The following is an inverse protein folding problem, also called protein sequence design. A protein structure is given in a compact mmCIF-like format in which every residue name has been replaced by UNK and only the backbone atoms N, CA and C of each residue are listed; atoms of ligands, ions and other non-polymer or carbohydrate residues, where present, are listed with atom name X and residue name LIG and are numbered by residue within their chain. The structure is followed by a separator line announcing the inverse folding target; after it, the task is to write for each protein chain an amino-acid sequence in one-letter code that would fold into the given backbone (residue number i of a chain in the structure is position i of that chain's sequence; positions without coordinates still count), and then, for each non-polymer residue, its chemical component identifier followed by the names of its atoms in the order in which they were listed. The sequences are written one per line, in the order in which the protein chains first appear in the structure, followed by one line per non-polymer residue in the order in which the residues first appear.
data_IF_700746370732
#
_entry.id   IF_700746370732
#
_cell.length_a   1.000
_cell.length_b   1.000
_cell.length_c   1.000
_cell.angle_alpha   90.00
_cell.angle_beta   90.00
_cell.angle_gamma   90.00
#
_symmetry.space_group_name_H-M   'P 1'
#
loop_
_entity.id
_entity.type
_entity.pdbx_description
1 polymer ?
#
# COMPACT_ATOMS: atom_id res chain seq x y z
N UNK A 1 -17.48 2.93 1.77
CA UNK A 1 -16.82 2.38 0.83
C UNK A 1 -17.51 1.38 0.20
N UNK A 2 -18.40 1.57 -0.44
CA UNK A 2 -18.93 0.15 -1.05
C UNK A 2 -18.06 0.07 -2.51
N UNK A 3 -17.45 -0.92 -2.94
CA UNK A 3 -17.16 -0.97 -4.65
C UNK A 3 -16.11 -2.51 -4.44
N UNK A 4 -16.11 -2.97 -5.69
CA UNK A 4 -15.28 -3.69 -6.01
C UNK A 4 -13.88 -3.67 -5.55
N UNK A 5 -13.55 -4.51 -4.52
CA UNK A 5 -11.87 -4.72 -4.92
C UNK A 5 -11.00 -5.36 -5.52
N UNK A 6 -10.23 -4.50 -6.59
CA UNK A 6 -9.59 -4.61 -7.36
C UNK A 6 -8.15 -5.45 -6.87
N UNK A 7 -7.35 -4.64 -6.20
CA UNK A 7 -5.98 -5.99 -5.19
C UNK A 7 -6.39 -4.81 -3.97
N UNK A 8 -5.37 -5.84 -3.17
CA UNK A 8 -5.24 -5.63 -1.71
C UNK A 8 -3.95 -6.11 -1.03
N UNK A 9 -3.45 -5.92 -0.39
CA UNK A 9 -2.17 -6.08 0.09
C UNK A 9 -1.54 -5.79 1.32
N UNK A 10 -0.79 -6.88 2.51
CA UNK A 10 -0.90 -6.29 3.95
C UNK A 10 0.85 -6.47 4.12
N UNK A 11 1.17 -6.15 5.06
CA UNK A 11 2.63 -6.53 5.64
C UNK A 11 2.99 -7.92 5.67
N UNK A 12 1.75 -8.79 6.04
CA UNK A 12 2.31 -10.39 6.31
C UNK A 12 2.25 -10.77 4.68
N UNK A 13 1.38 -10.34 3.81
CA UNK A 13 1.78 -11.12 2.65
C UNK A 13 2.91 -11.07 1.75
N UNK A 14 3.55 -9.78 2.26
CA UNK A 14 4.82 -9.30 1.71
C UNK A 14 6.31 -10.02 2.69
N UNK A 15 5.51 -10.51 3.48
CA UNK A 15 6.96 -11.65 4.22
C UNK A 15 7.40 -11.11 5.57
N UNK A 16 6.68 -10.01 5.93
CA UNK A 16 6.99 -9.16 7.01
C UNK A 16 6.54 -10.01 8.11
N UNK A 17 7.03 -10.45 8.96
CA UNK A 17 6.22 -10.83 10.67
C UNK A 17 6.82 -10.24 11.74
N UNK A 18 6.23 -10.56 12.90
CA UNK A 18 6.90 -9.96 14.03
C UNK A 18 6.77 -8.54 14.14
N UNK A 19 8.27 -7.93 14.92
CA UNK A 19 8.45 -6.96 14.79
C UNK A 19 9.23 -5.67 13.65
N UNK A 20 9.21 -6.84 12.76
CA UNK A 20 9.52 -6.55 11.22
C UNK A 20 8.22 -5.57 10.28
N UNK A 21 6.72 -5.95 11.04
CA UNK A 21 5.60 -5.80 10.41
C UNK A 21 5.13 -4.15 10.39
N UNK A 22 5.76 -3.79 11.49
CA UNK A 22 5.61 -2.75 12.11
C UNK A 22 7.25 -1.59 11.24
N UNK A 23 7.23 -1.48 10.36
CA UNK A 23 8.21 -0.84 10.04
C UNK A 23 7.80 -0.24 9.07
N UNK A 24 8.32 0.90 8.43
CA UNK A 24 7.87 1.92 7.27
C UNK A 24 8.54 1.21 5.83
N UNK A 25 9.45 -0.01 6.10
CA UNK A 25 9.76 -0.57 4.59
C UNK A 25 8.42 -1.66 4.71
N UNK A 26 8.17 -2.10 5.43
CA UNK A 26 7.04 -3.17 5.32
C UNK A 26 6.08 -2.64 5.09
N UNK A 27 5.68 -1.57 5.00
CA UNK A 27 4.06 -0.77 4.79
C UNK A 27 4.36 -0.52 3.34
N UNK A 28 5.66 0.43 3.11
CA UNK A 28 6.16 0.85 1.33
C UNK A 28 5.70 -0.53 0.68
N UNK A 29 6.15 -2.10 0.85
CA UNK A 29 6.64 -2.60 0.15
C UNK A 29 5.13 -3.27 -0.01
N UNK A 30 4.02 -3.72 1.29
CA UNK A 30 2.73 -4.06 1.26
C UNK A 30 2.15 -3.11 -0.18
N UNK A 31 2.05 -1.82 0.02
CA UNK A 31 1.89 -0.61 -0.80
C UNK A 31 1.93 -0.91 -2.58
N UNK A 32 3.33 -1.40 -2.66
CA UNK A 32 3.90 -1.33 -4.01
C UNK A 32 3.25 -2.68 -4.69
N UNK A 33 2.96 -3.88 -3.92
CA UNK A 33 2.61 -4.76 -4.07
C UNK A 33 1.00 -4.51 -4.36
N UNK A 34 0.00 -4.26 -3.79
CA UNK A 34 -1.34 -3.57 -3.80
C UNK A 34 -1.27 -2.93 -5.37
N UNK A 35 -0.42 -1.64 -5.47
CA UNK A 35 -0.26 -0.64 -6.70
C UNK A 35 -0.07 -1.33 -7.92
N UNK A 36 1.17 -2.29 -8.11
CA UNK A 36 1.14 -2.70 -9.15
C UNK A 36 0.49 -3.25 -10.10
N UNK A 37 -0.56 -4.30 -9.31
CA UNK A 37 -1.61 -4.84 -10.21
C UNK A 37 -2.66 -3.94 -10.76
N UNK A 38 -2.60 -2.53 -10.13
CA UNK A 38 -3.17 -1.82 -10.46
C UNK A 38 -2.71 -0.39 -11.89
N UNK A 39 -1.62 -0.13 -11.30
CA UNK A 39 -0.63 -0.27 -12.47
C UNK A 39 -1.25 -0.77 -13.79
N UNK A 40 -0.30 -1.86 -13.93
CA UNK A 40 -0.58 -2.65 -14.84
C UNK A 40 -2.21 -2.66 -15.42
N UNK A 41 -3.00 -2.54 -14.77
CA UNK A 41 -4.73 -2.68 -15.44
C UNK A 41 -4.90 -1.04 -16.32
N UNK A 42 -3.66 0.14 -15.75
CA UNK A 42 -3.65 1.43 -16.99
C UNK A 42 -4.49 2.38 -15.70
N UNK A 43 -4.21 2.19 -13.84
CA UNK A 43 -5.31 3.70 -13.00
C UNK A 43 -3.67 4.60 -13.39
N UNK A 44 -4.45 5.64 -13.19
CA UNK A 44 -3.62 6.57 -13.76
C UNK A 44 -4.14 7.70 -12.36
N UNK A 45 -4.72 7.62 -11.67
CA UNK A 45 -5.52 8.67 -10.91
C UNK A 45 -6.13 7.67 -9.87
N UNK A 46 -5.52 8.23 -8.65
CA UNK A 46 -6.43 7.13 -7.26
C UNK A 46 -6.45 8.44 -6.10
N UNK A 47 -7.64 8.26 -5.51
CA UNK A 47 -7.76 9.03 -4.08
C UNK A 47 -7.32 8.25 -2.76
N UNK A 48 -6.17 8.65 -1.85
CA UNK A 48 -5.59 7.82 -1.11
C UNK A 48 -6.46 7.96 0.35
N UNK A 49 -7.29 6.62 1.17
CA UNK A 49 -7.52 7.28 2.22
C UNK A 49 -6.64 6.47 3.12
N UNK A 50 -6.73 7.17 4.48
CA UNK A 50 -5.40 6.72 6.08
C UNK A 50 -6.54 6.37 6.78
N UNK A 51 -6.11 5.03 7.48
CA UNK A 51 -7.04 5.36 8.84
C UNK A 51 -5.85 4.42 10.07
N UNK A 52 -5.91 5.40 10.76
CA UNK A 52 -5.25 4.85 12.23
C UNK A 52 -3.72 5.48 11.77
N UNK A 53 -3.10 5.86 13.01
CA UNK A 53 -2.09 6.91 12.95
C UNK A 53 -0.65 5.44 13.43
N UNK A 54 0.52 5.58 12.67
CA UNK A 54 1.61 4.88 12.69
C UNK A 54 2.62 5.47 11.48
N UNK A 55 4.14 5.30 11.94
CA UNK A 55 5.59 5.15 11.15
C UNK A 55 5.09 5.22 9.36
N UNK A 56 4.74 4.52 8.71
CA UNK A 56 4.54 3.93 7.58
C UNK A 56 3.51 4.85 6.44
N UNK A 57 2.78 6.07 7.15
CA UNK A 57 1.86 6.89 6.86
C UNK A 57 2.78 7.71 5.23
N UNK A 58 3.41 8.34 5.77
CA UNK A 58 4.77 9.23 4.53
C UNK A 58 5.26 8.26 3.58
N UNK A 59 6.20 7.17 3.80
CA UNK A 59 6.40 5.99 2.95
C UNK A 59 5.62 5.85 2.40
N UNK A 60 4.31 4.96 2.86
CA UNK A 60 3.05 4.63 1.78
C UNK A 60 2.78 5.58 0.81
N UNK A 61 2.39 6.77 1.14
CA UNK A 61 2.28 8.43 0.37
C UNK A 61 2.76 8.37 -0.98
N UNK A 62 4.34 8.34 -0.17
CA UNK A 62 5.21 8.55 -1.51
C UNK A 62 5.18 7.32 -2.58
N UNK A 63 5.25 6.12 -2.00
CA UNK A 63 4.80 5.14 -2.85
C UNK A 63 4.09 5.25 -3.65
N UNK A 64 2.99 5.82 -3.33
CA UNK A 64 1.56 5.59 -4.12
C UNK A 64 1.89 7.22 -5.18
N UNK A 65 2.23 8.38 -4.71
CA UNK A 65 2.82 9.39 -5.42
C UNK A 65 3.71 8.80 -6.94
N UNK A 66 4.63 8.27 -6.48
CA UNK A 66 5.43 7.74 -7.36
C UNK A 66 4.76 6.10 -8.70
N UNK A 67 4.01 5.83 -8.09
CA UNK A 67 3.83 4.68 -8.90
C UNK A 67 2.35 4.89 -9.71
N UNK A 68 1.40 5.74 -9.34
CA UNK A 68 0.19 5.96 -9.99
C UNK A 68 0.34 7.43 -10.48
#
# INVERSE_FOLDING_TARGET
VRGPVVSWSSADTSGFKGKKRGTPFAAQMATTNAIRTVVDQGMQRAEVMIKGFGLGRDTTLRAICFLI
#
